data_IF_723048982433
#
_entry.id   IF_723048982433
#
_cell.length_a   1.000
_cell.length_b   1.000
_cell.length_c   1.000
_cell.angle_alpha   90.00
_cell.angle_beta   90.00
_cell.angle_gamma   90.00
#
_symmetry.space_group_name_H-M   'P 1'
#
loop_
_entity.id
_entity.type
_entity.pdbx_description
1 polymer ?
#
# COMPACT_ATOMS: atom_id res chain seq x y z
N UNK A 1 0.37 -18.34 83.12
CA UNK A 1 0.01 -18.19 81.42
C UNK A 1 0.03 -17.08 81.02
N UNK A 2 1.42 -16.82 79.78
CA UNK A 2 1.39 -15.25 78.99
C UNK A 2 1.93 -15.93 77.77
N UNK A 3 1.02 -15.55 77.29
CA UNK A 3 1.03 -15.99 75.13
C UNK A 3 1.20 -14.36 74.71
N UNK A 4 2.48 -14.99 74.23
CA UNK A 4 2.64 -13.17 73.21
C UNK A 4 2.54 -13.86 71.74
N UNK A 5 2.23 -12.85 71.24
CA UNK A 5 2.16 -12.48 69.67
C UNK A 5 3.38 -13.20 69.15
N UNK A 6 3.30 -14.09 67.99
CA UNK A 6 4.58 -14.66 67.44
C UNK A 6 4.84 -13.46 65.87
N UNK A 7 5.60 -13.49 65.17
CA UNK A 7 6.10 -12.29 64.40
C UNK A 7 5.36 -12.81 63.12
N UNK A 8 4.26 -12.09 62.63
CA UNK A 8 3.76 -12.58 61.58
C UNK A 8 3.93 -11.55 60.77
N UNK A 9 4.92 -10.45 60.63
CA UNK A 9 5.15 -9.17 60.32
C UNK A 9 5.88 -9.15 58.92
N UNK A 10 7.08 -10.27 59.07
CA UNK A 10 8.16 -9.58 57.62
C UNK A 10 7.91 -10.26 56.74
N UNK A 11 7.77 -11.51 56.90
CA UNK A 11 7.61 -12.41 55.29
C UNK A 11 6.57 -11.57 54.34
N UNK A 12 5.56 -10.70 54.86
CA UNK A 12 4.72 -10.53 53.32
C UNK A 12 5.04 -8.84 53.11
N UNK A 13 5.97 -8.35 53.91
CA UNK A 13 6.44 -7.16 53.06
C UNK A 13 7.55 -7.20 52.19
N UNK A 14 8.03 -8.78 52.07
CA UNK A 14 9.42 -9.06 51.37
C UNK A 14 8.54 -9.11 50.01
N UNK A 15 7.66 -10.13 49.91
CA UNK A 15 6.98 -10.59 48.73
C UNK A 15 6.58 -9.41 48.07
N UNK A 16 5.90 -8.54 48.25
CA UNK A 16 5.43 -7.07 48.02
C UNK A 16 6.20 -6.03 47.19
N UNK A 17 7.91 -6.08 48.25
CA UNK A 17 8.79 -5.66 47.23
C UNK A 17 9.58 -6.21 46.50
N UNK A 18 9.54 -7.59 46.28
CA UNK A 18 9.80 -8.46 45.10
C UNK A 18 9.11 -8.18 43.95
N UNK A 19 7.46 -8.17 44.53
CA UNK A 19 6.46 -7.75 42.77
C UNK A 19 6.58 -6.36 42.62
N UNK A 20 7.00 -5.21 43.51
CA UNK A 20 7.25 -4.47 42.73
C UNK A 20 8.29 -3.81 42.25
N UNK A 21 9.98 -4.92 42.71
CA UNK A 21 10.73 -4.57 42.25
C UNK A 21 10.85 -5.64 40.17
N UNK A 22 10.27 -6.74 40.50
CA UNK A 22 9.40 -7.64 38.97
C UNK A 22 8.81 -6.45 38.46
N UNK A 23 7.80 -5.40 39.03
CA UNK A 23 7.04 -4.76 38.08
C UNK A 23 7.69 -3.15 37.47
N UNK A 24 9.11 -2.73 38.61
CA UNK A 24 9.88 -1.96 38.10
C UNK A 24 10.59 -2.33 36.73
N UNK A 25 11.14 -3.78 36.84
CA UNK A 25 11.50 -4.24 35.90
C UNK A 25 11.15 -4.35 34.68
N UNK A 26 9.92 -4.89 34.82
CA UNK A 26 8.78 -4.85 33.98
C UNK A 26 7.64 -3.59 32.93
N UNK A 27 8.49 -2.16 33.67
CA UNK A 27 8.47 -1.08 32.99
C UNK A 27 9.79 -0.62 32.57
N UNK A 28 10.48 -1.53 32.45
CA UNK A 28 11.80 -0.73 31.58
C UNK A 28 11.53 -0.88 30.46
N UNK A 29 11.29 0.13 29.33
CA UNK A 29 11.24 0.08 27.89
C UNK A 29 12.68 -0.31 27.22
N UNK A 30 12.07 -0.72 26.10
CA UNK A 30 13.15 -1.16 24.92
C UNK A 30 14.29 -0.13 25.09
N UNK A 31 16.19 -0.81 25.39
CA UNK A 31 17.29 -0.49 25.24
C UNK A 31 17.40 0.30 23.91
N UNK A 32 17.91 1.45 23.95
CA UNK A 32 17.78 2.20 22.54
C UNK A 32 18.63 0.89 21.70
N UNK A 33 19.68 0.25 21.97
CA UNK A 33 19.55 -0.78 20.52
C UNK A 33 18.37 -1.47 20.27
N UNK A 34 17.57 -2.27 21.01
CA UNK A 34 16.53 -3.07 20.81
C UNK A 34 15.31 -1.81 20.12
N UNK A 35 14.83 -0.93 20.76
CA UNK A 35 14.03 0.20 20.08
C UNK A 35 14.65 0.40 18.65
N UNK A 36 15.93 0.46 17.89
CA UNK A 36 16.58 0.98 17.06
C UNK A 36 15.95 -0.31 15.95
N UNK A 37 16.55 -1.49 16.69
CA UNK A 37 16.23 -2.88 16.09
C UNK A 37 14.56 -3.23 15.33
N UNK A 38 13.68 -2.91 16.55
CA UNK A 38 12.55 -3.43 16.51
C UNK A 38 11.84 -2.07 15.12
N UNK A 39 12.61 -0.70 15.59
CA UNK A 39 12.22 0.28 14.27
C UNK A 39 12.45 0.18 12.99
N UNK A 40 14.04 -0.65 12.87
CA UNK A 40 14.51 -1.16 11.40
C UNK A 40 13.53 -2.20 11.20
N UNK A 41 13.41 -2.95 11.43
CA UNK A 41 12.48 -4.53 11.25
C UNK A 41 11.15 -4.42 11.51
N UNK A 42 10.68 -3.25 11.79
CA UNK A 42 8.65 -2.69 11.99
C UNK A 42 8.93 -2.19 10.51
N UNK A 43 9.98 -1.08 10.56
CA UNK A 43 9.55 -0.38 8.97
C UNK A 43 10.27 -1.21 7.09
N UNK A 44 11.18 -2.39 7.66
CA UNK A 44 11.25 -3.76 6.37
C UNK A 44 9.63 -4.01 6.35
N UNK A 45 9.55 -4.81 7.68
CA UNK A 45 8.04 -5.23 7.64
C UNK A 45 7.25 -5.20 6.97
N UNK A 46 6.60 -3.51 7.34
CA UNK A 46 6.11 -2.72 7.01
C UNK A 46 5.88 -2.35 5.06
N UNK A 47 7.15 -2.09 4.98
CA UNK A 47 6.80 -1.74 3.47
C UNK A 47 6.53 -3.57 2.68
N UNK A 48 7.52 -4.33 3.06
CA UNK A 48 6.95 -5.79 2.29
C UNK A 48 5.28 -5.74 2.87
N UNK A 49 4.63 -5.60 3.91
CA UNK A 49 3.47 -5.25 3.95
C UNK A 49 2.83 -4.86 2.20
N UNK A 50 3.08 -3.43 2.62
CA UNK A 50 2.64 -2.30 1.70
C UNK A 50 2.80 -2.71 0.29
N UNK A 51 3.90 -3.26 0.10
CA UNK A 51 3.94 -3.75 -1.39
C UNK A 51 3.37 -4.91 -2.00
N UNK A 52 3.09 -6.09 -0.90
CA UNK A 52 2.59 -6.87 -0.89
C UNK A 52 0.88 -6.80 -1.34
N UNK A 53 0.30 -5.50 -0.51
CA UNK A 53 -0.87 -5.63 -0.60
C UNK A 53 -0.95 -4.45 -1.92
N UNK A 54 -0.27 -3.54 -2.50
CA UNK A 54 -0.47 -3.13 -3.60
C UNK A 54 -0.71 -4.27 -4.82
N UNK A 55 0.46 -4.74 -4.99
CA UNK A 55 0.64 -6.10 -6.14
C UNK A 55 -0.66 -7.06 -6.26
N UNK A 56 -1.55 -7.35 -5.00
CA UNK A 56 -2.32 -8.16 -4.80
C UNK A 56 -3.73 -7.09 -5.30
N UNK A 57 -3.94 -6.02 -4.57
CA UNK A 57 -4.93 -5.12 -5.29
C UNK A 57 -4.63 -5.07 -6.88
N UNK A 58 -3.68 -3.96 -6.89
CA UNK A 58 -3.54 -3.93 -8.16
C UNK A 58 -3.55 -5.12 -9.54
N UNK A 59 -3.20 -6.71 -8.85
CA UNK A 59 -3.28 -7.62 -9.88
C UNK A 59 -4.52 -7.97 -9.61
N UNK A 60 -5.29 -8.50 -8.74
CA UNK A 60 -6.49 -9.38 -8.45
C UNK A 60 -8.08 -8.44 -8.30
N UNK A 61 -7.61 -7.28 -7.85
CA UNK A 61 -9.01 -6.09 -7.90
C UNK A 61 -8.66 -5.47 -9.15
N UNK A 62 -7.95 -4.69 -9.22
CA UNK A 62 -7.92 -3.66 -10.54
C UNK A 62 -7.91 -4.68 -12.01
N UNK A 63 -7.10 -5.26 -11.85
CA UNK A 63 -7.15 -5.74 -13.15
C UNK A 63 -8.05 -7.57 -13.03
N UNK A 64 -9.12 -7.43 -12.25
CA UNK A 64 -9.94 -8.24 -11.77
C UNK A 64 -9.56 -10.13 -11.98
N UNK A 65 -8.55 -9.73 -11.74
CA UNK A 65 -7.39 -11.28 -11.62
C UNK A 65 -8.72 -12.52 -10.42
N UNK A 66 -9.30 -11.54 -9.38
CA UNK A 66 -9.79 -12.32 -8.31
C UNK A 66 -10.71 -13.41 -9.23
N UNK A 67 -11.58 -12.54 -10.03
CA UNK A 67 -12.61 -13.50 -10.69
C UNK A 67 -12.56 -14.82 -11.35
N UNK A 68 -10.73 -15.03 -11.93
CA UNK A 68 -9.99 -15.87 -12.17
C UNK A 68 -10.05 -17.14 -11.37
N UNK A 69 -9.71 -16.71 -10.16
CA UNK A 69 -9.60 -18.04 -8.62
C UNK A 69 -10.65 -18.94 -8.32
N UNK A 70 -10.07 -20.15 -8.40
CA UNK A 70 -11.33 -20.50 -8.16
C UNK A 70 -11.75 -20.86 -7.11
N UNK A 71 -10.96 -20.34 -5.67
CA UNK A 71 -12.11 -20.13 -4.70
C UNK A 71 -12.60 -19.38 -4.53
N UNK A 72 -12.28 -18.18 -5.50
CA UNK A 72 -12.94 -16.52 -5.27
C UNK A 72 -14.11 -16.90 -5.83
N UNK A 73 -14.35 -17.88 -7.01
CA UNK A 73 -15.34 -18.33 -8.36
C UNK A 73 -16.68 -19.85 -6.92
N UNK A 74 -15.51 -20.43 -6.38
CA UNK A 74 -16.57 -21.28 -5.56
C UNK A 74 -17.10 -20.41 -4.39
N UNK A 75 -16.95 -19.30 -3.23
CA UNK A 75 -16.93 -18.52 -2.60
C UNK A 75 -18.14 -17.74 -3.04
N UNK A 76 -18.03 -17.20 -4.55
CA UNK A 76 -19.43 -16.58 -5.43
C UNK A 76 -20.45 -17.53 -5.44
N UNK A 77 -20.14 -18.28 -5.75
CA UNK A 77 -21.39 -19.64 -6.25
C UNK A 77 -21.70 -19.80 -4.96
N UNK A 78 -21.17 -20.17 -4.05
CA UNK A 78 -21.66 -20.63 -2.41
C UNK A 78 -23.06 -18.81 -1.90
N UNK A 79 -22.02 -17.89 -2.18
CA UNK A 79 -22.95 -17.14 -1.50
C UNK A 79 -23.63 -16.00 -2.60
N UNK A 80 -24.39 -16.69 -4.06
CA UNK A 80 -24.79 -15.95 -4.99
C UNK A 80 -24.31 -15.02 -5.13
N UNK A 81 -23.10 -14.51 -5.11
CA UNK A 81 -22.39 -12.71 -5.13
C UNK A 81 -22.16 -12.41 -6.35
N UNK A 82 -22.59 -11.37 -7.31
CA UNK A 82 -22.25 -11.38 -8.06
C UNK A 82 -20.35 -10.64 -8.72
N UNK A 83 -20.21 -11.32 -10.19
CA UNK A 83 -18.64 -11.40 -10.24
C UNK A 83 -18.49 -9.76 -9.83
N UNK A 84 -17.03 -9.35 -9.69
CA UNK A 84 -16.39 -8.08 -8.82
C UNK A 84 -16.15 -7.17 -10.46
N UNK A 85 -16.34 -5.77 -10.08
CA UNK A 85 -16.63 -5.05 -11.30
C UNK A 85 -15.28 -3.80 -11.18
N UNK A 86 -14.26 -4.12 -10.27
CA UNK A 86 -13.27 -3.06 -10.47
C UNK A 86 -13.72 -1.81 -10.08
N UNK A 87 -12.55 -0.60 -10.27
CA UNK A 87 -12.60 0.36 -9.58
C UNK A 87 -12.86 1.05 -11.16
N UNK A 88 -12.56 0.83 -12.46
CA UNK A 88 -12.42 1.72 -14.28
C UNK A 88 -10.61 1.72 -14.36
N UNK A 89 -9.81 0.73 -13.48
CA UNK A 89 -8.90 0.56 -13.99
C UNK A 89 -8.68 -0.19 -15.02
N UNK A 90 -9.67 -0.88 -15.65
CA UNK A 90 -8.95 -2.39 -16.83
C UNK A 90 -9.65 -1.20 -18.04
N UNK A 91 -10.93 -0.36 -17.64
CA UNK A 91 -11.08 1.00 -18.29
C UNK A 91 -9.86 1.50 -18.92
N UNK A 92 -9.56 2.27 -17.68
CA UNK A 92 -8.23 3.33 -17.81
C UNK A 92 -7.08 2.47 -18.90
N UNK A 93 -6.72 1.06 -19.02
CA UNK A 93 -6.20 0.48 -19.58
C UNK A 93 -6.63 0.57 -20.95
N UNK A 94 -7.57 0.53 -21.33
CA UNK A 94 -8.22 0.39 -22.60
C UNK A 94 -8.33 1.97 -23.46
N UNK A 95 -8.18 2.83 -22.86
CA UNK A 95 -8.03 4.66 -23.41
C UNK A 95 -6.34 4.63 -23.06
N UNK A 96 -5.42 4.01 -22.24
CA UNK A 96 -3.93 4.05 -22.96
C UNK A 96 -3.62 4.20 -23.24
N UNK A 97 -3.31 4.84 -24.48
CA UNK A 97 -2.20 5.24 -25.85
C UNK A 97 -1.07 4.35 -25.23
N UNK A 98 0.31 3.90 -26.44
CA UNK A 98 1.34 3.64 -26.41
C UNK A 98 2.24 4.39 -25.70
N UNK A 99 2.12 5.77 -26.11
CA UNK A 99 2.95 6.92 -25.53
C UNK A 99 2.48 7.41 -24.23
N UNK A 100 1.47 6.80 -23.71
CA UNK A 100 0.86 6.74 -22.53
C UNK A 100 -0.73 8.26 -22.47
N UNK A 101 -0.65 8.78 -23.35
CA UNK A 101 -1.67 9.65 -23.32
C UNK A 101 -3.04 9.14 -23.65
N UNK A 102 -4.60 9.88 -23.66
CA UNK A 102 -5.35 8.60 -23.36
C UNK A 102 -6.09 9.28 -24.55
N UNK A 103 -7.05 8.38 -25.35
CA UNK A 103 -7.98 8.51 -26.37
C UNK A 103 -9.11 9.76 -26.01
N UNK A 104 -9.41 10.83 -26.87
CA UNK A 104 -10.20 11.83 -26.58
C UNK A 104 -11.76 11.14 -26.16
N UNK A 105 -12.09 9.90 -26.69
CA UNK A 105 -13.35 9.62 -26.48
C UNK A 105 -13.63 8.49 -25.08
N UNK A 106 -13.19 8.71 -23.67
CA UNK A 106 -13.81 7.91 -22.07
C UNK A 106 -14.55 6.57 -22.68
N UNK A 107 -13.88 5.76 -22.19
CA UNK A 107 -15.22 4.72 -21.87
C UNK A 107 -16.66 5.19 -21.17
N UNK A 108 -17.63 4.82 -21.04
CA UNK A 108 -18.63 4.95 -20.73
C UNK A 108 -18.58 4.82 -19.02
N UNK A 109 -17.87 3.87 -18.56
CA UNK A 109 -17.62 3.89 -17.17
C UNK A 109 -16.95 4.91 -16.42
N UNK A 110 -15.79 5.51 -17.58
CA UNK A 110 -15.18 6.63 -17.09
C UNK A 110 -15.39 7.40 -17.20
N UNK A 111 -16.53 8.60 -17.91
CA UNK A 111 -17.15 9.61 -18.36
C UNK A 111 -17.26 10.98 -17.12
N UNK A 112 -17.84 10.00 -15.99
CA UNK A 112 -17.74 11.16 -14.85
C UNK A 112 -16.90 11.56 -14.11
N UNK A 113 -15.37 10.16 -13.85
CA UNK A 113 -14.49 10.80 -13.32
C UNK A 113 -13.24 11.28 -13.73
N UNK A 114 -12.93 12.61 -13.88
CA UNK A 114 -12.46 13.68 -13.80
C UNK A 114 -10.72 12.84 -14.15
N UNK A 115 -10.69 12.76 -13.43
CA UNK A 115 -9.11 11.70 -13.35
C UNK A 115 -9.03 10.11 -14.15
N UNK A 116 -10.11 9.71 -14.74
CA UNK A 116 -10.05 9.08 -15.19
C UNK A 116 -9.54 7.72 -15.46
N UNK A 117 -10.06 7.37 -13.49
CA UNK A 117 -9.50 6.05 -13.19
C UNK A 117 -8.12 6.06 -12.57
N UNK A 118 -7.50 7.18 -12.57
CA UNK A 118 -5.91 7.29 -12.47
C UNK A 118 -5.67 7.64 -11.17
N UNK A 119 -6.66 8.29 -10.09
CA UNK A 119 -6.30 8.60 -9.18
C UNK A 119 -6.20 8.01 -7.80
N UNK A 120 -5.93 8.00 -6.80
CA UNK A 120 -5.95 7.76 -5.71
C UNK A 120 -6.97 8.43 -4.77
N UNK A 121 -7.99 8.18 -4.55
CA UNK A 121 -8.90 9.24 -3.89
C UNK A 121 -9.34 8.76 -2.62
N UNK A 122 -9.76 9.46 -1.63
CA UNK A 122 -9.81 9.23 -0.17
C UNK A 122 -10.18 8.19 0.36
N UNK A 123 -11.89 7.85 -0.40
CA UNK A 123 -12.13 6.39 0.12
C UNK A 123 -10.73 5.28 -0.34
N UNK A 124 -10.32 5.67 -1.49
CA UNK A 124 -9.30 4.53 -2.11
C UNK A 124 -8.32 4.10 -1.11
N UNK A 125 -7.79 5.61 -0.70
CA UNK A 125 -6.91 5.43 0.85
C UNK A 125 -7.38 4.55 1.96
N UNK A 126 -8.21 5.04 2.67
CA UNK A 126 -8.97 5.18 3.83
C UNK A 126 -8.86 3.61 3.27
N UNK A 127 -9.60 2.25 1.81
CA UNK A 127 -9.29 1.16 2.08
C UNK A 127 -8.19 0.30 2.24
N UNK A 128 -7.25 0.94 1.54
CA UNK A 128 -6.15 0.56 1.40
C UNK A 128 -5.01 0.63 2.41
N UNK A 129 -5.44 1.83 3.47
CA UNK A 129 -5.28 1.68 4.85
C UNK A 129 -5.47 0.78 5.97
N UNK A 130 -6.95 0.17 5.97
CA UNK A 130 -7.40 -0.66 6.41
C UNK A 130 -7.37 -1.73 5.61
N UNK A 131 -6.92 -2.02 4.62
CA UNK A 131 -6.45 -3.63 4.15
C UNK A 131 -4.56 -3.89 4.63
N UNK A 132 -4.15 -2.70 4.89
CA UNK A 132 -2.62 -2.82 4.98
C UNK A 132 -2.78 -2.88 6.94
N UNK A 133 -3.39 -2.47 7.39
CA UNK A 133 -3.51 -2.53 9.19
C UNK A 133 -3.66 -3.72 9.50
N UNK A 134 -4.79 -4.67 8.65
CA UNK A 134 -4.92 -5.77 9.14
C UNK A 134 -3.85 -6.86 9.20
N UNK A 135 -2.89 -7.16 8.15
CA UNK A 135 -1.93 -7.84 7.81
C UNK A 135 -0.70 -6.94 9.13
N UNK A 136 -0.68 -5.70 8.68
CA UNK A 136 0.31 -5.22 9.69
C UNK A 136 -0.06 -4.66 11.26
N UNK A 137 -0.91 -5.06 12.18
CA UNK A 137 -1.01 -4.97 13.06
C UNK A 137 -0.56 -6.19 14.08
N UNK A 138 -0.93 -7.37 13.52
CA UNK A 138 0.17 -8.40 14.36
C UNK A 138 1.53 -9.05 13.98
N UNK A 139 1.72 -8.53 12.75
CA UNK A 139 3.61 -8.54 12.19
C UNK A 139 3.85 -7.74 13.57
N UNK A 140 3.43 -6.32 13.57
CA UNK A 140 4.28 -5.06 13.86
C UNK A 140 4.20 -5.53 15.32
N UNK A 141 3.33 -5.79 15.96
CA UNK A 141 3.25 -6.22 17.45
C UNK A 141 3.93 -7.56 17.61
N UNK A 142 4.11 -8.22 17.09
CA UNK A 142 4.91 -9.59 17.53
C UNK A 142 6.56 -8.62 17.66
N UNK A 143 6.81 -7.96 16.50
CA UNK A 143 7.87 -6.59 16.93
C UNK A 143 7.89 -6.27 17.76
N UNK A 144 7.09 -5.65 18.87
CA UNK A 144 6.96 -5.77 20.00
C UNK A 144 6.77 -4.09 19.83
N UNK A 145 5.96 -3.66 18.94
CA UNK A 145 5.60 -2.24 18.49
C UNK A 145 4.22 -2.05 19.17
N UNK A 146 3.90 -0.81 19.75
CA UNK A 146 2.51 -0.58 20.58
C UNK A 146 1.38 -0.18 19.29
N UNK A 147 0.09 -0.21 19.76
CA UNK A 147 -1.03 -0.10 18.94
C UNK A 147 -1.04 0.84 18.33
N UNK A 148 -0.66 2.05 19.39
CA UNK A 148 -0.68 3.37 18.51
C UNK A 148 0.63 3.59 17.98
N UNK A 149 1.55 3.29 17.90
CA UNK A 149 2.49 3.49 16.77
C UNK A 149 2.09 2.60 15.47
N UNK A 150 1.88 1.73 15.94
CA UNK A 150 1.31 0.66 15.02
C UNK A 150 0.47 1.54 13.87
N UNK A 151 -1.14 2.02 14.15
CA UNK A 151 -1.92 2.62 13.45
C UNK A 151 -1.33 4.42 13.11
N UNK A 152 -0.36 4.86 13.98
CA UNK A 152 0.11 5.96 13.55
C UNK A 152 1.18 5.97 12.12
N UNK A 153 2.21 4.99 11.69
CA UNK A 153 2.93 4.99 11.17
C UNK A 153 2.19 4.19 9.74
N UNK A 154 1.26 3.38 10.04
CA UNK A 154 0.63 2.57 8.80
C UNK A 154 -0.37 3.89 8.25
N UNK A 155 -0.78 4.83 9.00
CA UNK A 155 -1.45 6.10 8.40
C UNK A 155 -0.42 6.57 7.89
N UNK A 156 0.80 6.95 8.27
CA UNK A 156 1.87 8.04 7.50
C UNK A 156 1.88 7.69 6.61
N UNK A 157 2.77 5.93 6.31
CA UNK A 157 2.90 5.62 5.07
C UNK A 157 1.87 5.59 3.92
N UNK A 158 0.51 5.01 4.21
CA UNK A 158 -0.27 5.42 3.14
C UNK A 158 -0.51 6.89 2.33
N UNK A 159 -0.51 7.40 3.78
CA UNK A 159 -0.98 8.99 3.05
C UNK A 159 0.24 9.61 2.13
N UNK A 160 1.75 8.64 2.48
CA UNK A 160 2.79 9.25 1.63
C UNK A 160 2.27 8.16 0.35
N UNK A 161 2.19 7.51 0.29
CA UNK A 161 1.55 6.56 -0.70
C UNK A 161 0.38 6.89 -1.79
N UNK A 162 -0.36 7.43 -1.16
CA UNK A 162 -1.01 8.41 -1.79
C UNK A 162 -1.19 9.22 -2.84
N UNK A 163 0.14 10.20 -1.83
CA UNK A 163 0.45 11.04 -2.46
C UNK A 163 1.46 10.82 -3.62
N UNK A 164 2.56 9.81 -3.67
CA UNK A 164 3.19 9.54 -4.52
C UNK A 164 2.21 9.11 -5.82
N UNK A 165 1.40 8.24 -5.68
CA UNK A 165 0.28 7.76 -6.32
C UNK A 165 0.22 8.87 -7.02
N UNK A 166 -0.50 10.41 -6.42
CA UNK A 166 -1.65 11.19 -6.97
C UNK A 166 -0.22 12.27 -7.71
N UNK A 167 0.91 12.61 -7.59
CA UNK A 167 1.78 12.82 -7.93
C UNK A 167 2.14 12.39 -9.41
N UNK A 168 2.39 11.17 -9.11
CA UNK A 168 2.92 10.68 -10.39
C UNK A 168 1.59 9.93 -11.68
N UNK A 169 0.66 9.15 -11.22
CA UNK A 169 -0.55 8.63 -12.52
C UNK A 169 -1.37 9.67 -13.31
N UNK A 170 -1.71 10.60 -12.23
CA UNK A 170 -2.36 10.96 -13.48
C UNK A 170 -1.71 12.00 -14.00
N UNK A 171 -0.80 12.33 -13.65
CA UNK A 171 0.57 13.59 -14.49
C UNK A 171 1.30 12.67 -15.66
N UNK A 172 1.15 11.42 -15.80
CA UNK A 172 2.01 10.91 -17.14
C UNK A 172 0.78 10.70 -17.94
N UNK A 173 0.09 10.53 -17.59
CA UNK A 173 -1.48 10.89 -18.63
C UNK A 173 -1.79 12.12 -19.03
N UNK A 174 -1.17 12.91 -19.10
CA UNK A 174 -1.03 14.80 -18.92
C UNK A 174 -2.32 15.20 -18.35
N UNK A 175 -3.11 14.22 -17.38
CA UNK A 175 -4.32 14.69 -16.61
C UNK A 175 -3.95 16.19 -15.72
N UNK A 176 -5.12 16.64 -15.08
CA UNK A 176 -4.56 17.65 -14.04
C UNK A 176 -4.66 16.93 -12.57
N UNK A 177 -3.62 17.66 -11.89
CA UNK A 177 -3.20 17.88 -10.55
C UNK A 177 -4.65 17.16 -9.70
N UNK A 178 -4.54 16.21 -8.71
CA UNK A 178 -5.43 16.07 -7.81
C UNK A 178 -5.77 17.07 -6.22
N UNK A 179 -6.88 17.42 -6.68
CA UNK A 179 -7.32 18.32 -5.51
C UNK A 179 -7.59 17.52 -3.98
N UNK A 180 -6.66 18.20 -2.78
CA UNK A 180 -7.28 18.16 -1.40
C UNK A 180 -8.81 17.23 -1.22
N UNK A 181 -9.91 17.76 -2.28
CA UNK A 181 -11.52 17.69 -1.95
C UNK A 181 -11.36 16.24 -2.21
N UNK A 182 -10.32 15.60 -3.20
CA UNK A 182 -10.58 14.16 -4.03
C UNK A 182 -10.05 13.46 -3.68
N UNK A 183 -8.68 13.67 -2.87
CA UNK A 183 -7.69 12.66 -2.36
C UNK A 183 -6.35 13.30 -2.04
N UNK A 184 -5.38 13.07 -1.77
CA UNK A 184 -3.46 13.05 -1.32
C UNK A 184 -3.15 14.22 -2.12
N UNK A 185 -3.17 15.31 -2.11
CA UNK A 185 -3.08 16.24 -3.19
C UNK A 185 -1.70 16.52 -3.86
N UNK A 186 -1.88 16.05 -5.29
CA UNK A 186 -0.49 16.56 -6.01
C UNK A 186 0.27 17.34 -5.94
N UNK A 187 -0.10 18.33 -5.34
CA UNK A 187 1.00 19.31 -5.45
C UNK A 187 2.24 19.60 -4.61
N UNK A 188 1.78 18.76 -3.56
CA UNK A 188 2.67 18.14 -2.29
C UNK A 188 4.14 17.64 -2.28
N UNK A 189 4.43 16.86 -3.48
CA UNK A 189 5.05 15.90 -3.79
C UNK A 189 5.36 16.64 -5.25
N UNK A 190 4.74 17.19 -6.30
CA UNK A 190 5.05 18.04 -7.86
C UNK A 190 6.86 18.30 -7.91
N UNK A 191 6.98 18.61 -6.98
CA UNK A 191 8.46 19.23 -7.45
C UNK A 191 9.10 17.81 -7.31
N UNK A 192 9.11 16.48 -6.95
CA UNK A 192 9.83 15.57 -7.57
C UNK A 192 9.74 14.67 -8.55
N UNK A 193 8.65 15.00 -9.36
CA UNK A 193 8.24 14.49 -10.73
C UNK A 193 9.32 13.80 -11.37
N UNK A 194 10.60 15.03 -11.27
CA UNK A 194 11.75 15.06 -12.57
C UNK A 194 12.86 14.33 -11.83
N UNK A 195 12.27 13.70 -10.51
CA UNK A 195 13.75 12.99 -9.64
C UNK A 195 14.06 11.44 -10.43
N UNK A 196 15.10 11.34 -10.03
CA UNK A 196 15.37 10.01 -10.72
C UNK A 196 14.51 8.80 -10.07
N UNK A 197 14.36 8.93 -8.62
CA UNK A 197 13.39 8.35 -7.88
C UNK A 197 11.72 8.05 -8.82
N UNK A 198 11.17 9.24 -9.15
CA UNK A 198 9.77 9.38 -9.80
C UNK A 198 9.74 9.22 -10.93
N UNK A 199 11.41 8.92 -11.86
CA UNK A 199 11.09 8.62 -13.11
C UNK A 199 11.18 7.28 -13.44
N UNK A 200 12.27 6.37 -12.11
CA UNK A 200 11.99 5.30 -12.25
C UNK A 200 10.56 4.61 -12.20
N UNK A 201 10.29 5.06 -11.38
CA UNK A 201 8.48 4.83 -10.58
C UNK A 201 7.24 5.04 -12.08
N UNK A 202 7.72 6.10 -12.67
CA UNK A 202 6.75 6.63 -14.18
C UNK A 202 7.31 5.29 -15.04
N UNK A 203 8.37 5.40 -14.76
CA UNK A 203 8.97 4.15 -16.20
C UNK A 203 8.21 2.68 -16.06
N UNK A 204 8.62 2.05 -14.74
CA UNK A 204 8.17 1.02 -14.17
C UNK A 204 6.65 0.46 -14.63
N UNK A 205 6.01 1.94 -14.11
CA UNK A 205 4.43 2.14 -14.25
C UNK A 205 3.99 1.81 -15.94
N UNK A 206 4.79 2.97 -17.11
CA UNK A 206 4.66 2.48 -18.12
C UNK A 206 4.84 1.09 -18.70
N UNK A 207 5.68 0.60 -18.44
CA UNK A 207 6.15 -0.85 -18.38
C UNK A 207 4.66 -1.81 -18.22
N UNK A 208 4.00 -1.18 -17.09
CA UNK A 208 2.79 -2.08 -16.55
C UNK A 208 1.85 -1.54 -17.85
N UNK A 209 1.55 -0.69 -18.14
CA UNK A 209 0.71 -0.54 -19.39
C UNK A 209 1.10 -1.13 -20.60
N UNK A 210 2.38 -0.93 -21.07
CA UNK A 210 2.44 -1.71 -22.49
C UNK A 210 3.06 -3.21 -22.30
N UNK A 211 3.26 -3.42 -21.42
CA UNK A 211 3.18 -5.14 -21.13
C UNK A 211 2.23 -5.62 -21.73
N UNK A 212 2.05 -7.18 -22.29
CA UNK A 212 1.07 -8.24 -22.94
C UNK A 212 -0.11 -8.32 -21.98
N UNK A 213 -1.69 -7.53 -22.28
CA UNK A 213 -2.78 -7.88 -21.21
C UNK A 213 -2.53 -7.06 -20.07
N UNK A 214 -1.45 -5.96 -20.08
CA UNK A 214 -0.91 -4.97 -18.72
C UNK A 214 -0.51 -6.35 -17.86
N UNK A 215 0.15 -7.33 -18.07
CA UNK A 215 0.34 -8.39 -17.03
C UNK A 215 1.85 -7.98 -16.82
N UNK A 216 2.16 -7.32 -15.64
CA UNK A 216 3.28 -7.00 -14.81
C UNK A 216 3.83 -5.84 -14.62
N UNK A 217 4.99 -5.78 -13.59
CA UNK A 217 4.75 -4.66 -12.68
C UNK A 217 3.74 -3.63 -12.15
N UNK A 218 2.74 -4.53 -11.43
CA UNK A 218 2.13 -4.50 -10.59
C UNK A 218 1.74 -3.78 -9.25
N UNK A 219 3.43 -3.37 -8.74
CA UNK A 219 3.82 -2.07 -7.76
C UNK A 219 3.97 -1.24 -8.15
N UNK A 220 3.50 -0.11 -8.09
CA UNK A 220 3.75 1.12 -9.13
C UNK A 220 4.44 1.95 -8.12
N UNK A 221 3.99 2.25 -7.04
CA UNK A 221 4.41 3.45 -5.59
C UNK A 221 5.46 2.58 -4.83
N UNK A 222 5.16 1.16 -4.51
CA UNK A 222 5.57 0.36 -3.79
C UNK A 222 6.44 -0.87 -4.28
N UNK A 223 7.59 -0.87 -4.93
CA UNK A 223 7.88 -1.72 -5.66
C UNK A 223 8.78 -3.17 -4.86
N UNK A 224 8.46 -4.20 -4.99
CA UNK A 224 9.20 -5.49 -4.47
C UNK A 224 8.55 -6.59 -4.84
N UNK A 225 7.52 -6.87 -4.67
CA UNK A 225 7.02 -8.19 -4.79
C UNK A 225 6.96 -8.96 -6.13
N UNK A 226 6.59 -7.93 -7.01
CA UNK A 226 6.42 -8.35 -8.68
C UNK A 226 7.99 -8.52 -9.25
N UNK A 227 9.11 -8.34 -8.21
CA UNK A 227 10.63 -8.76 -8.66
C UNK A 227 10.85 -10.40 -7.53
N UNK A 228 9.42 -10.29 -6.24
CA UNK A 228 9.79 -11.46 -5.65
C UNK A 228 8.76 -13.05 -6.54
N UNK A 229 7.86 -12.28 -7.11
CA UNK A 229 6.91 -13.34 -7.65
C UNK A 229 6.74 -13.73 -8.95
N UNK A 230 8.29 -13.09 -9.78
CA UNK A 230 8.19 -12.88 -11.35
C UNK A 230 7.34 -12.40 -12.04
N UNK A 231 6.92 -11.41 -12.00
CA UNK A 231 5.71 -10.32 -12.96
C UNK A 231 6.46 -8.97 -12.85
N UNK A 232 8.00 -8.53 -12.57
CA UNK A 232 8.72 -7.73 -12.67
C UNK A 232 9.01 -7.87 -14.23
N UNK A 233 8.39 -7.00 -15.18
CA UNK A 233 8.82 -6.79 -16.98
C UNK A 233 10.50 -6.11 -16.77
N UNK A 234 10.79 -5.02 -16.01
CA UNK A 234 11.27 -4.20 -16.64
C UNK A 234 10.55 -2.77 -17.46
N UNK A 235 11.86 -1.94 -17.85
CA UNK A 235 11.00 -1.07 -18.91
C UNK A 235 10.87 -1.65 -20.19
N UNK A 236 9.84 -1.02 -20.73
CA UNK A 236 9.42 -1.85 -22.07
C UNK A 236 8.87 -0.03 -22.65
N UNK A 237 9.90 -0.08 -23.56
CA UNK A 237 10.20 1.34 -24.46
C UNK A 237 8.44 1.60 -25.22
N UNK A 238 8.29 2.65 -25.62
CA UNK A 238 7.05 2.81 -26.35
C UNK A 238 7.60 1.95 -28.25
N UNK A 239 6.36 1.76 -28.81
CA UNK A 239 6.65 0.82 -29.78
C UNK A 239 7.12 2.39 -30.99
N UNK A 240 8.31 2.70 -31.53
CA UNK A 240 8.80 3.21 -32.70
C UNK A 240 7.07 3.47 -33.62
N UNK A 241 6.66 4.26 -33.69
CA UNK A 241 5.50 4.42 -35.18
C UNK A 241 6.56 4.94 -36.08
N UNK A 242 6.57 4.24 -37.75
CA UNK A 242 7.43 3.99 -38.25
C UNK A 242 7.02 6.00 -38.63
N UNK A 243 7.87 6.53 -39.09
CA UNK A 243 7.80 8.19 -39.15
C UNK A 243 6.81 8.40 -40.73
N UNK A 244 5.98 7.39 -41.82
CA UNK A 244 5.56 7.47 -42.73
C UNK A 244 3.97 7.47 -42.28
N UNK A 245 3.57 7.11 -40.93
CA UNK A 245 1.82 7.13 -40.24
C UNK A 245 1.59 8.55 -40.21
N UNK A 246 2.93 9.06 -39.63
CA UNK A 246 2.58 10.29 -38.95
C UNK A 246 2.32 11.69 -39.79
N UNK A 247 2.46 11.34 -41.38
CA UNK A 247 2.31 11.91 -41.99
C UNK A 247 1.57 12.21 -43.10
N UNK A 248 0.39 11.73 -42.57
CA UNK A 248 -0.87 10.70 -43.55
C UNK A 248 -2.28 11.56 -42.28
#
# INVERSE_FOLDING_TARGET
ASDGPGPVGTAALGSLAEAASAAASAGAGPSSAEATAQALFGLAALYCIMSANEYVYHRYFQHLGINKLDLARSVRNIFSLPTYRGDGHVEHHKETLDDMSLTFQPCQFLDEDPFRGTAFPWWATCAMTLSVLVPAYPVLSFLGWSAPAIVTVVVAALLLHALVWNTLHPNMHGLPDVPLSHGAPSFVLAGYRETPLFQWLRMNHEGHHRAPGAHGNYNVCCPLVDQLVGTHVGEIPATEVPAAEVAA
#
